data_IF_858088227978
#
_entry.id   IF_858088227978
#
_cell.length_a   1.000
_cell.length_b   1.000
_cell.length_c   1.000
_cell.angle_alpha   90.00
_cell.angle_beta   90.00
_cell.angle_gamma   90.00
#
_symmetry.space_group_name_H-M   'P 1'
#
loop_
_entity.id
_entity.type
_entity.pdbx_description
1 polymer ?
#
# COMPACT_ATOMS: atom_id res chain seq x y z
N UNK A 1 -19.50 10.39 -9.53
CA UNK A 1 -19.82 11.44 -8.36
C UNK A 1 -18.18 11.73 -8.28
N UNK A 2 -17.94 12.84 -8.04
CA UNK A 2 -17.20 13.83 -7.89
C UNK A 2 -16.42 13.73 -6.17
N UNK A 3 -15.08 13.48 -6.31
CA UNK A 3 -14.31 13.68 -5.04
C UNK A 3 -13.72 15.21 -4.73
N UNK A 4 -14.40 15.93 -3.83
CA UNK A 4 -13.63 17.46 -3.72
C UNK A 4 -12.84 17.20 -2.24
N UNK A 5 -11.44 17.75 -2.56
CA UNK A 5 -10.64 17.80 -0.57
C UNK A 5 -10.25 19.12 -1.24
N UNK A 6 -10.05 20.00 0.49
CA UNK A 6 -9.33 21.24 -0.08
C UNK A 6 -7.74 20.93 -0.47
N UNK A 7 -7.13 22.10 -0.92
CA UNK A 7 -5.59 22.36 -0.67
C UNK A 7 -5.00 22.14 1.02
N UNK A 8 -3.92 21.65 1.01
CA UNK A 8 -3.18 21.28 2.52
C UNK A 8 -3.18 23.01 2.78
N UNK A 9 -1.66 22.57 3.30
CA UNK A 9 -0.87 23.69 4.22
C UNK A 9 0.02 24.21 3.40
N UNK A 10 0.44 23.74 2.10
CA UNK A 10 1.64 24.02 1.55
C UNK A 10 1.18 24.58 0.27
N UNK A 11 2.34 22.72 -0.86
CA UNK A 11 1.70 23.39 -2.20
C UNK A 11 3.24 23.74 -3.17
N UNK A 12 4.13 23.92 -2.65
CA UNK A 12 5.78 23.94 -2.50
C UNK A 12 6.50 23.14 -2.43
N UNK A 13 7.75 23.56 -2.45
CA UNK A 13 8.97 22.63 -2.16
C UNK A 13 9.26 22.43 -0.95
N UNK A 14 9.48 21.53 -0.70
CA UNK A 14 10.02 20.68 0.51
C UNK A 14 11.18 21.59 0.91
N UNK A 15 11.35 22.49 2.50
CA UNK A 15 11.94 23.38 2.44
C UNK A 15 13.06 22.58 3.83
N UNK A 16 12.45 21.70 4.38
CA UNK A 16 13.39 21.59 5.86
C UNK A 16 13.23 20.11 5.60
N UNK A 17 13.96 19.66 6.22
CA UNK A 17 14.36 17.54 6.62
C UNK A 17 15.20 17.37 5.23
N UNK A 18 15.41 15.52 6.01
CA UNK A 18 16.88 14.96 5.03
C UNK A 18 16.07 15.44 3.99
N UNK A 19 14.99 15.27 3.45
CA UNK A 19 14.47 15.29 1.75
C UNK A 19 14.43 16.38 1.25
N UNK A 20 14.80 17.76 1.79
CA UNK A 20 14.60 18.73 0.80
C UNK A 20 15.23 19.18 0.05
N UNK A 21 16.71 18.43 -0.14
CA UNK A 21 17.25 18.32 -1.14
C UNK A 21 17.10 17.25 -2.42
N UNK A 22 16.16 16.55 -2.17
CA UNK A 22 16.15 15.15 -2.98
C UNK A 22 15.97 16.03 -4.45
N UNK A 23 16.45 15.49 -5.61
CA UNK A 23 16.10 15.60 -7.08
C UNK A 23 14.76 14.31 -7.77
N UNK A 24 13.81 15.10 -8.09
CA UNK A 24 12.75 13.97 -8.65
C UNK A 24 13.01 13.83 -9.91
N UNK A 25 12.89 12.86 -10.59
CA UNK A 25 13.61 12.85 -11.66
C UNK A 25 13.05 12.26 -13.31
N UNK A 26 12.05 11.63 -13.02
CA UNK A 26 10.80 11.29 -13.98
C UNK A 26 9.24 11.88 -13.61
N UNK A 27 8.25 11.71 -14.48
CA UNK A 27 7.20 12.26 -14.09
C UNK A 27 6.85 13.89 -14.72
N UNK A 28 5.78 14.37 -14.23
CA UNK A 28 4.71 13.70 -14.11
C UNK A 28 3.80 13.25 -14.95
N UNK A 29 3.06 11.98 -15.05
CA UNK A 29 2.60 10.83 -15.61
C UNK A 29 0.87 11.64 -15.30
N UNK A 30 0.00 11.73 -14.51
CA UNK A 30 -1.15 11.85 -14.27
C UNK A 30 -1.26 12.44 -12.80
N UNK A 31 -0.65 13.81 -12.79
CA UNK A 31 -0.78 14.53 -11.46
C UNK A 31 -1.38 15.62 -10.86
N UNK A 32 -2.85 15.38 -10.24
CA UNK A 32 -3.34 16.32 -10.33
C UNK A 32 -3.00 17.74 -9.22
N UNK A 33 -3.50 18.89 -10.10
CA UNK A 33 -3.52 19.91 -9.64
C UNK A 33 -4.49 20.29 -8.91
N UNK A 34 -4.53 21.99 -8.13
CA UNK A 34 -5.32 22.56 -7.42
C UNK A 34 -5.78 23.11 -8.35
N UNK A 35 -7.12 23.46 -8.82
CA UNK A 35 -8.07 23.39 -9.59
C UNK A 35 -9.03 22.92 -10.66
N UNK A 36 -8.79 21.64 -10.48
CA UNK A 36 -9.22 20.55 -11.33
C UNK A 36 -8.22 20.72 -12.54
N UNK A 37 -7.05 20.57 -12.51
CA UNK A 37 -6.10 20.55 -13.28
C UNK A 37 -5.12 19.28 -13.52
N UNK A 38 -4.72 19.16 -14.46
CA UNK A 38 -4.02 17.60 -14.45
C UNK A 38 -2.41 17.94 -14.90
N UNK A 39 -1.55 18.14 -14.97
CA UNK A 39 -0.42 17.73 -15.23
C UNK A 39 0.15 16.50 -15.98
N UNK A 40 0.49 16.09 -17.14
CA UNK A 40 1.03 15.15 -17.49
C UNK A 40 2.50 15.30 -18.47
N UNK A 41 2.65 16.26 -18.61
CA UNK A 41 4.12 16.87 -18.97
C UNK A 41 5.44 16.10 -19.33
N UNK A 42 5.06 15.17 -18.42
CA UNK A 42 6.76 14.36 -18.42
C UNK A 42 6.54 13.06 -18.47
N UNK A 43 4.99 12.48 -18.91
CA UNK A 43 4.43 11.18 -19.15
C UNK A 43 5.38 10.66 -20.33
N UNK A 44 6.24 9.33 -20.32
CA UNK A 44 6.72 8.69 -21.39
C UNK A 44 8.55 8.46 -21.30
N UNK A 45 8.69 8.31 -19.56
CA UNK A 45 9.44 7.99 -19.12
C UNK A 45 10.68 9.03 -19.37
N UNK A 46 10.79 10.38 -20.13
CA UNK A 46 11.97 11.24 -20.17
C UNK A 46 12.73 11.68 -18.61
N UNK A 47 13.38 11.96 -18.88
CA UNK A 47 14.65 12.60 -17.68
C UNK A 47 13.50 13.71 -17.33
N UNK A 48 13.23 14.59 -16.72
CA UNK A 48 12.17 15.72 -16.24
C UNK A 48 12.99 15.51 -14.54
N UNK A 49 13.77 16.55 -14.22
CA UNK A 49 14.11 17.21 -12.92
C UNK A 49 13.28 18.16 -12.35
N UNK A 50 12.88 17.94 -11.11
CA UNK A 50 12.07 18.35 -10.33
C UNK A 50 12.31 18.61 -8.66
N UNK A 51 12.20 19.29 -8.11
CA UNK A 51 12.17 19.02 -6.79
C UNK A 51 11.09 18.51 -5.56
N UNK A 52 11.15 17.92 -4.91
CA UNK A 52 9.68 17.61 -4.20
C UNK A 52 8.68 18.70 -3.68
N UNK A 53 7.47 17.97 -3.53
CA UNK A 53 6.93 19.05 -3.38
C UNK A 53 5.81 18.47 -2.17
N UNK A 54 5.09 19.22 -1.22
CA UNK A 54 4.15 18.76 -0.55
C UNK A 54 2.97 19.55 0.04
N UNK A 55 1.61 19.33 0.28
CA UNK A 55 0.63 20.32 0.23
C UNK A 55 -0.37 19.96 1.69
N UNK A 56 0.33 19.44 2.50
CA UNK A 56 -0.26 18.36 3.82
C UNK A 56 -1.71 18.66 3.91
N UNK A 57 -2.31 17.82 3.92
CA UNK A 57 -3.68 18.09 3.87
C UNK A 57 -4.63 17.12 5.18
N UNK A 58 -4.48 17.56 6.40
CA UNK A 58 -5.38 16.53 7.42
C UNK A 58 -6.50 15.89 7.33
N UNK A 59 -7.40 17.00 6.58
CA UNK A 59 -8.56 16.86 6.17
C UNK A 59 -8.85 15.57 5.53
N UNK A 60 -8.20 15.03 4.55
CA UNK A 60 -7.92 13.78 3.47
C UNK A 60 -8.19 12.65 5.07
N UNK A 61 -7.01 13.01 5.74
CA UNK A 61 -6.92 11.99 6.56
C UNK A 61 -8.19 11.75 7.42
N UNK A 62 -8.58 12.71 7.92
CA UNK A 62 -9.91 12.54 9.09
C UNK A 62 -10.73 12.08 8.20
N UNK A 63 -10.87 12.24 7.12
CA UNK A 63 -12.48 11.33 6.54
C UNK A 63 -11.62 10.50 5.62
N UNK A 64 -10.71 9.97 5.28
CA UNK A 64 -10.67 8.40 4.64
C UNK A 64 -9.46 7.83 5.49
N UNK A 65 -8.88 8.27 6.60
CA UNK A 65 -7.33 7.18 6.96
C UNK A 65 -7.36 7.53 8.46
N UNK A 66 -8.55 7.42 8.59
CA UNK A 66 -8.98 7.43 10.60
C UNK A 66 -8.70 5.92 10.99
N UNK A 67 -9.46 5.83 12.01
CA UNK A 67 -9.64 4.38 13.05
C UNK A 67 -10.44 3.61 12.51
N UNK A 68 -11.35 4.16 11.97
CA UNK A 68 -12.97 3.54 11.76
C UNK A 68 -12.74 2.79 10.47
N UNK A 69 -12.28 3.84 8.91
CA UNK A 69 -11.40 2.90 7.89
C UNK A 69 -10.77 1.96 8.36
N UNK A 70 -9.77 2.37 9.13
CA UNK A 70 -9.19 0.62 9.38
C UNK A 70 -9.79 -0.21 9.55
N UNK A 71 -10.59 -0.14 10.78
CA UNK A 71 -11.91 -1.47 11.21
C UNK A 71 -12.62 -1.68 10.32
N UNK A 72 -13.07 -1.09 9.82
CA UNK A 72 -14.18 -1.21 8.63
C UNK A 72 -13.35 -2.47 7.34
N UNK A 73 -12.23 -2.00 7.18
CA UNK A 73 -10.97 -3.31 6.58
C UNK A 73 -11.04 -4.45 6.95
N UNK A 74 -11.13 -4.24 8.53
CA UNK A 74 -10.90 -5.48 9.45
C UNK A 74 -12.04 -6.45 9.56
N UNK A 75 -12.94 -5.69 10.09
CA UNK A 75 -13.89 -6.72 10.79
C UNK A 75 -15.40 -6.61 9.47
N UNK A 76 -14.85 -5.83 8.45
CA UNK A 76 -16.30 -5.47 7.54
C UNK A 76 -16.17 -6.30 6.09
N UNK A 77 -14.94 -6.84 5.73
CA UNK A 77 -14.73 -7.17 4.55
C UNK A 77 -14.62 -8.86 4.59
N UNK A 78 -15.54 -9.59 3.83
CA UNK A 78 -15.68 -11.23 3.81
C UNK A 78 -14.81 -11.88 2.98
N UNK A 79 -14.25 -11.37 2.02
CA UNK A 79 -12.92 -11.47 0.99
C UNK A 79 -12.32 -10.83 0.59
N UNK A 80 -11.07 -11.26 -0.43
CA UNK A 80 -10.09 -10.67 -0.92
C UNK A 80 -10.07 -9.27 -1.30
N UNK A 81 -11.43 -9.46 -2.35
CA UNK A 81 -11.86 -8.43 -3.38
C UNK A 81 -12.67 -7.99 -2.65
N UNK A 82 -13.62 -7.66 -1.61
CA UNK A 82 -14.15 -6.47 -0.63
C UNK A 82 -13.12 -6.12 0.28
N UNK A 83 -11.94 -6.35 0.70
CA UNK A 83 -11.00 -5.97 0.84
C UNK A 83 -10.27 -4.97 0.23
N UNK A 84 -9.47 -5.73 -0.51
CA UNK A 84 -8.62 -4.72 -1.74
C UNK A 84 -9.70 -3.49 -2.87
N UNK A 85 -10.81 -3.69 -2.63
CA UNK A 85 -11.91 -2.83 -3.26
C UNK A 85 -12.52 -1.16 -2.04
N UNK A 86 -12.57 -1.98 -0.99
CA UNK A 86 -12.66 -0.72 0.14
C UNK A 86 -11.05 -0.13 0.65
N UNK A 87 -10.28 -0.54 0.26
CA UNK A 87 -9.00 -0.13 0.79
C UNK A 87 -8.55 0.61 -0.52
N UNK A 88 -8.34 0.68 -1.41
CA UNK A 88 -8.13 1.20 -2.88
C UNK A 88 -9.45 2.56 -2.91
N UNK A 89 -10.62 2.12 -2.51
CA UNK A 89 -11.36 2.92 -2.60
C UNK A 89 -12.61 2.39 -3.36
N UNK A 90 -13.78 2.08 -3.65
CA UNK A 90 -15.21 1.27 -4.51
C UNK A 90 -15.34 2.16 -5.58
N UNK A 91 -15.52 1.75 -6.59
CA UNK A 91 -15.64 2.76 -7.73
C UNK A 91 -16.76 3.34 -8.00
N UNK A 92 -16.90 4.66 -7.89
CA UNK A 92 -18.47 5.49 -7.57
C UNK A 92 -19.00 5.72 -6.44
N UNK A 93 -17.88 5.24 -5.23
CA UNK A 93 -18.28 5.18 -4.40
C UNK A 93 -17.44 7.19 -3.78
N UNK A 94 -17.99 8.11 -2.80
CA UNK A 94 -17.17 9.12 -2.32
C UNK A 94 -15.73 8.72 -1.30
N UNK A 95 -16.06 7.48 -0.36
CA UNK A 95 -15.10 7.13 0.05
C UNK A 95 -14.42 7.04 -0.94
N UNK A 96 -12.58 6.82 -0.73
CA UNK A 96 -11.52 7.05 -1.32
C UNK A 96 -10.52 5.60 -0.97
N UNK A 97 -11.01 5.44 -0.04
CA UNK A 97 -10.23 4.44 1.21
C UNK A 97 -8.87 5.10 1.26
N UNK A 98 -8.43 4.24 2.62
CA UNK A 98 -7.02 4.61 2.74
C UNK A 98 -5.51 4.65 2.12
N UNK A 99 -5.07 3.73 0.94
CA UNK A 99 -4.10 3.98 0.59
C UNK A 99 -4.53 5.55 -0.23
N UNK A 100 -5.74 5.61 -1.25
CA UNK A 100 -5.53 6.90 -2.22
C UNK A 100 -5.23 8.08 -1.21
N UNK A 101 -6.07 7.69 0.08
CA UNK A 101 -6.79 8.80 1.11
C UNK A 101 -5.10 9.43 1.50
N UNK A 102 -4.48 8.07 1.87
CA UNK A 102 -2.67 8.62 2.18
C UNK A 102 -2.05 9.11 1.40
N UNK A 103 -2.28 8.73 -0.10
CA UNK A 103 -0.87 9.37 -1.39
C UNK A 103 -1.25 10.98 -1.14
N UNK A 104 -2.79 11.14 -1.38
CA UNK A 104 -3.29 12.50 -1.56
C UNK A 104 -3.12 13.41 -0.23
N UNK A 105 -3.38 12.87 0.94
CA UNK A 105 -3.11 13.94 1.80
C UNK A 105 -1.36 14.11 1.79
N UNK A 106 -0.50 13.83 1.30
CA UNK A 106 0.99 14.21 1.11
C UNK A 106 1.02 15.39 0.70
N UNK A 107 -0.29 15.78 -0.46
CA UNK A 107 -0.29 16.32 -1.65
C UNK A 107 0.74 16.61 -2.48
N UNK A 108 0.81 17.56 -2.85
CA UNK A 108 2.10 18.27 -3.77
C UNK A 108 2.65 17.36 -4.65
N UNK A 109 4.05 17.30 -5.59
CA UNK A 109 4.35 16.23 -6.48
C UNK A 109 5.27 15.18 -5.66
N UNK A 110 5.27 14.33 -5.93
CA UNK A 110 4.24 13.27 -6.48
C UNK A 110 3.04 12.57 -5.75
N UNK A 111 2.90 13.72 -4.72
CA UNK A 111 1.88 12.56 -3.53
C UNK A 111 0.65 12.77 -4.72
N UNK A 112 0.43 13.65 -5.57
CA UNK A 112 -1.34 13.69 -5.69
C UNK A 112 -0.39 12.92 -7.61
N UNK A 113 0.08 11.85 -7.84
CA UNK A 113 0.23 11.59 -8.88
C UNK A 113 1.03 10.09 -8.70
N UNK A 114 -0.56 8.78 -9.14
CA UNK A 114 -0.75 7.67 -9.30
C UNK A 114 0.33 7.08 -9.75
N UNK A 115 1.08 7.30 -10.64
CA UNK A 115 2.05 6.57 -11.49
C UNK A 115 3.78 6.77 -11.13
N UNK A 116 3.83 7.51 -10.41
CA UNK A 116 5.01 8.37 -9.92
C UNK A 116 5.13 8.85 -8.23
N UNK A 117 4.48 8.29 -7.09
CA UNK A 117 4.36 7.90 -5.91
C UNK A 117 5.40 7.78 -5.48
N UNK A 118 6.06 6.34 -5.87
CA UNK A 118 7.47 5.93 -5.25
C UNK A 118 8.65 6.85 -4.71
N UNK A 119 8.23 8.16 -5.36
CA UNK A 119 9.47 9.31 -5.21
C UNK A 119 9.22 10.09 -4.01
N UNK A 120 8.14 10.06 -3.70
CA UNK A 120 7.99 10.81 -2.40
C UNK A 120 8.68 9.48 -1.12
N UNK A 121 9.68 9.52 -0.45
CA UNK A 121 9.93 8.99 0.77
C UNK A 121 8.84 8.65 1.38
N UNK A 122 7.79 8.81 2.06
CA UNK A 122 6.67 8.59 2.82
C UNK A 122 5.83 7.41 2.06
N UNK A 123 5.81 7.62 0.89
CA UNK A 123 5.26 6.78 -0.10
C UNK A 123 5.61 4.73 0.61
N UNK A 124 6.61 4.44 1.11
CA UNK A 124 7.59 3.35 1.58
C UNK A 124 6.71 3.25 2.75
N UNK A 125 6.63 4.40 3.63
CA UNK A 125 6.28 3.92 4.80
C UNK A 125 4.92 3.68 5.06
N UNK A 126 3.97 4.57 3.60
CA UNK A 126 2.96 3.94 3.57
C UNK A 126 2.10 2.88 3.71
N UNK A 127 2.84 2.27 2.00
CA UNK A 127 2.82 0.85 1.76
C UNK A 127 3.31 -0.15 2.50
N UNK A 128 4.18 0.27 3.88
CA UNK A 128 4.41 -0.76 4.80
C UNK A 128 3.33 -0.78 5.63
N UNK A 129 2.50 0.42 6.33
CA UNK A 129 0.91 0.38 6.57
C UNK A 129 0.15 -0.44 5.68
N UNK A 130 0.16 -0.57 4.74
CA UNK A 130 -0.97 -0.91 3.70
C UNK A 130 -0.53 -2.57 3.91
N UNK A 131 0.49 -2.91 3.63
CA UNK A 131 0.91 -4.85 4.04
C UNK A 131 0.32 -4.85 5.40
N UNK A 132 1.11 -3.59 6.16
CA UNK A 132 0.32 -3.84 7.65
C UNK A 132 -0.84 -4.39 8.08
N UNK A 133 -1.68 -3.71 7.39
CA UNK A 133 -3.43 -3.77 7.45
C UNK A 133 -3.66 -5.05 6.74
N UNK A 134 -2.91 -5.56 5.73
CA UNK A 134 -3.54 -6.55 4.91
C UNK A 134 -3.11 -7.74 6.06
N UNK A 135 -1.98 -7.68 6.61
CA UNK A 135 -1.30 -8.96 7.18
C UNK A 135 -2.22 -8.92 8.34
N UNK A 136 -2.86 -7.86 8.84
CA UNK A 136 -3.68 -8.18 10.25
C UNK A 136 -5.07 -8.76 9.75
N UNK A 137 -5.29 -8.18 8.84
CA UNK A 137 -6.60 -9.03 8.10
C UNK A 137 -6.83 -10.34 7.79
N UNK A 138 -5.55 -10.79 7.28
CA UNK A 138 -5.12 -12.01 6.54
C UNK A 138 -5.15 -12.71 7.71
N UNK A 139 -4.40 -12.26 9.37
CA UNK A 139 -4.43 -12.85 10.65
C UNK A 139 -5.61 -13.48 11.38
N UNK A 140 -7.17 -12.24 11.21
CA UNK A 140 -7.92 -12.98 11.74
C UNK A 140 -9.12 -14.28 11.17
N UNK A 141 -8.30 -14.79 9.83
CA UNK A 141 -8.44 -16.16 9.41
C UNK A 141 -7.82 -16.73 8.50
N UNK A 142 -6.44 -17.18 9.19
CA UNK A 142 -5.17 -17.18 7.78
C UNK A 142 -5.84 -18.58 7.00
N UNK A 143 -6.45 -19.20 7.38
CA UNK A 143 -6.75 -20.33 6.15
C UNK A 143 -7.76 -20.32 5.24
N UNK A 144 -8.98 -19.27 5.49
CA UNK A 144 -9.49 -18.47 4.31
C UNK A 144 -9.20 -17.66 3.57
N UNK A 145 -7.71 -16.57 4.44
CA UNK A 145 -7.30 -15.23 3.73
C UNK A 145 -6.13 -15.49 3.26
N UNK A 146 -5.25 -16.03 3.76
CA UNK A 146 -3.83 -16.18 3.09
C UNK A 146 -3.26 -17.41 2.55
N UNK A 147 -3.81 -18.80 3.23
CA UNK A 147 -3.38 -20.09 3.31
C UNK A 147 -4.36 -20.86 1.83
N UNK A 148 -5.31 -20.39 1.64
CA UNK A 148 -6.24 -20.85 0.88
C UNK A 148 -6.16 -20.08 -0.87
N UNK A 149 -5.78 -20.66 -1.64
CA UNK A 149 -5.38 -20.41 -3.16
C UNK A 149 -6.39 -20.00 -3.49
N UNK A 150 -7.84 -20.60 -3.70
CA UNK A 150 -9.09 -20.09 -3.99
C UNK A 150 -9.66 -18.87 -3.80
N UNK A 151 -9.52 -18.60 -2.48
CA UNK A 151 -9.43 -16.86 -2.08
C UNK A 151 -8.50 -16.49 -1.46
N UNK A 152 -7.49 -16.14 -1.34
CA UNK A 152 -6.34 -15.54 -1.26
C UNK A 152 -6.05 -14.41 -2.36
N UNK A 153 -6.29 -14.70 -3.63
CA UNK A 153 -6.48 -13.74 -5.13
C UNK A 153 -7.70 -13.80 -5.78
N UNK A 154 -7.92 -12.86 -5.64
CA UNK A 154 -9.17 -12.43 -6.14
C UNK A 154 -9.26 -11.05 -7.14
N UNK A 155 -9.63 -11.30 -8.51
CA UNK A 155 -10.20 -9.57 -9.16
C UNK A 155 -9.11 -9.65 -10.42
N UNK A 156 -9.48 -9.03 -11.28
CA UNK A 156 -9.10 -9.01 -13.33
C UNK A 156 -7.31 -8.88 -12.63
N UNK A 157 -6.66 -9.17 -13.82
CA UNK A 157 -4.91 -8.61 -13.77
C UNK A 157 -4.78 -7.41 -14.62
N UNK A 158 -5.42 -6.58 -15.23
CA UNK A 158 -5.74 -5.29 -15.75
C UNK A 158 -6.42 -4.33 -14.86
N UNK A 159 -6.57 -3.37 -14.71
CA UNK A 159 -6.75 -2.38 -13.50
C UNK A 159 -8.07 -1.95 -14.38
N UNK A 160 -9.18 -2.13 -13.22
CA UNK A 160 -10.46 -2.60 -13.37
C UNK A 160 -10.96 -3.05 -14.69
N UNK A 161 -10.58 -4.14 -15.47
CA UNK A 161 -10.82 -5.07 -16.37
C UNK A 161 -10.63 -4.18 -17.41
N UNK A 162 -9.90 -2.86 -17.45
CA UNK A 162 -10.20 -2.59 -18.54
C UNK A 162 -9.51 -2.65 -20.10
N UNK A 163 -7.78 -3.49 -19.80
CA UNK A 163 -7.58 -3.49 -21.25
C UNK A 163 -7.30 -5.44 -20.92
N UNK A 164 -6.87 -5.54 -22.00
CA UNK A 164 -5.86 -7.49 -22.39
C UNK A 164 -5.00 -7.55 -21.37
N UNK A 165 -4.68 -8.64 -21.65
CA UNK A 165 -5.83 -9.90 -21.52
C UNK A 165 -7.15 -10.00 -20.09
N UNK A 166 -7.84 -9.91 -20.44
CA UNK A 166 -9.02 -10.22 -19.38
C UNK A 166 -9.13 -11.52 -19.26
N UNK A 167 -8.85 -11.45 -17.74
CA UNK A 167 -8.75 -12.60 -16.59
C UNK A 167 -8.32 -12.31 -15.84
N UNK A 168 -8.64 -13.11 -14.71
CA UNK A 168 -8.69 -12.73 -13.10
C UNK A 168 -7.38 -13.47 -12.27
N UNK A 169 -6.92 -12.98 -11.89
CA UNK A 169 -5.60 -12.85 -11.25
C UNK A 169 -5.50 -14.42 -10.33
N UNK A 170 -4.46 -15.56 -10.36
CA UNK A 170 -4.24 -16.70 -9.97
C UNK A 170 -3.23 -16.54 -8.98
N UNK A 171 -2.82 -17.77 -8.15
CA UNK A 171 -1.84 -17.70 -7.37
C UNK A 171 -0.58 -17.99 -8.12
N UNK A 172 -0.60 -18.63 -9.46
CA UNK A 172 0.63 -18.70 -10.49
C UNK A 172 0.86 -17.45 -10.98
N UNK A 173 0.28 -16.38 -11.32
CA UNK A 173 0.56 -15.29 -11.95
C UNK A 173 2.16 -14.83 -11.25
N UNK A 174 2.75 -14.44 -12.57
CA UNK A 174 4.19 -14.56 -12.10
C UNK A 174 4.44 -13.08 -12.19
N UNK A 175 5.31 -12.26 -11.00
CA UNK A 175 5.06 -10.81 -10.25
C UNK A 175 6.64 -10.54 -10.70
N UNK A 176 7.23 -9.30 -11.28
CA UNK A 176 8.39 -9.14 -11.46
C UNK A 176 8.57 -7.24 -10.89
N UNK A 177 9.57 -7.07 -10.58
CA UNK A 177 10.23 -5.61 -10.42
C UNK A 177 10.91 -4.85 -11.61
N UNK A 178 11.16 -5.63 -12.84
CA UNK A 178 11.76 -5.39 -13.81
C UNK A 178 13.45 -5.30 -13.36
N UNK A 179 13.41 -3.81 -13.87
CA UNK A 179 15.60 -3.36 -12.80
C UNK A 179 15.32 -3.29 -11.83
N UNK A 180 14.39 -2.74 -11.27
CA UNK A 180 14.50 -2.08 -9.82
C UNK A 180 14.92 -3.08 -8.54
N UNK A 181 14.90 -4.14 -8.92
CA UNK A 181 15.27 -5.72 -7.87
C UNK A 181 15.85 -6.79 -9.26
N UNK A 182 16.84 -6.89 -8.76
CA UNK A 182 17.45 -8.32 -9.13
C UNK A 182 16.14 -9.17 -9.85
N UNK A 183 15.87 -10.04 -11.14
CA UNK A 183 15.03 -9.93 -11.86
C UNK A 183 14.74 -11.99 -11.59
N UNK A 184 13.86 -11.67 -10.14
CA UNK A 184 13.45 -12.80 -9.87
C UNK A 184 11.61 -12.76 -10.29
N UNK A 185 11.44 -13.35 -11.56
CA UNK A 185 9.71 -13.74 -11.37
C UNK A 185 9.54 -14.89 -10.29
N UNK A 186 8.56 -14.55 -9.39
CA UNK A 186 8.17 -14.99 -8.26
C UNK A 186 6.15 -15.29 -9.09
N UNK A 187 6.32 -16.31 -8.39
CA UNK A 187 4.47 -16.77 -8.38
C UNK A 187 3.91 -16.02 -7.19
N UNK A 188 2.68 -14.81 -7.24
CA UNK A 188 2.15 -14.26 -6.63
C UNK A 188 1.43 -15.38 -5.16
N UNK A 189 1.23 -16.28 -5.30
CA UNK A 189 1.10 -17.54 -4.37
C UNK A 189 2.25 -17.51 -2.83
N UNK A 190 3.89 -17.04 -3.87
CA UNK A 190 4.70 -17.45 -2.56
C UNK A 190 4.77 -15.85 -1.96
N UNK A 191 4.00 -14.62 -2.41
CA UNK A 191 4.30 -13.44 -2.08
C UNK A 191 3.00 -13.35 -1.17
N UNK A 192 1.83 -14.47 -0.67
CA UNK A 192 1.15 -14.17 0.22
C UNK A 192 0.91 -14.05 1.68
N UNK A 193 2.19 -14.63 2.32
CA UNK A 193 2.86 -14.65 3.34
C UNK A 193 4.23 -13.97 3.99
N UNK A 194 3.99 -13.20 5.41
CA UNK A 194 5.15 -12.46 5.34
C UNK A 194 6.33 -13.50 5.98
N UNK A 195 5.72 -14.86 6.54
CA UNK A 195 6.75 -15.83 7.02
C UNK A 195 6.96 -17.22 5.57
N UNK A 196 6.90 -16.77 4.76
CA UNK A 196 7.10 -17.94 4.07
C UNK A 196 7.56 -17.58 2.71
N UNK A 197 8.09 -18.38 1.43
CA UNK A 197 8.90 -17.85 0.34
C UNK A 197 9.91 -16.70 0.71
N UNK A 198 9.83 -15.66 0.18
CA UNK A 198 10.61 -14.77 0.10
C UNK A 198 10.36 -14.16 1.32
N UNK A 199 9.74 -13.86 2.19
CA UNK A 199 9.43 -12.96 3.33
C UNK A 199 9.64 -14.02 4.73
N UNK A 200 10.33 -13.34 5.76
CA UNK A 200 10.85 -13.28 6.55
C UNK A 200 10.48 -12.22 8.04
N UNK A 201 9.25 -12.03 7.87
CA UNK A 201 9.18 -10.56 8.41
C UNK A 201 7.76 -10.07 9.27
N UNK A 202 7.68 -9.89 10.75
CA UNK A 202 6.18 -9.54 10.92
C UNK A 202 6.20 -8.31 11.77
N UNK A 203 4.95 -7.92 11.74
CA UNK A 203 4.71 -6.75 12.50
C UNK A 203 4.26 -6.27 13.75
N UNK A 204 5.09 -5.50 14.76
CA UNK A 204 5.01 -5.69 16.40
C UNK A 204 4.65 -4.58 16.89
N UNK A 205 4.07 -4.57 18.07
CA UNK A 205 3.64 -3.32 18.78
C UNK A 205 4.85 -2.99 19.67
N UNK A 206 5.56 -2.02 19.85
CA UNK A 206 6.27 -1.50 20.65
C UNK A 206 5.92 0.35 21.04
N UNK A 207 5.48 -0.17 22.21
CA UNK A 207 4.93 1.03 22.79
C UNK A 207 3.63 1.99 22.62
N UNK A 208 4.60 3.05 21.64
CA UNK A 208 3.51 3.90 21.20
C UNK A 208 3.35 3.90 19.25
N UNK A 209 4.53 2.61 18.85
CA UNK A 209 3.74 2.30 17.47
C UNK A 209 3.83 1.10 16.86
N UNK A 210 3.47 0.53 15.77
CA UNK A 210 3.84 -0.25 15.11
C UNK A 210 4.83 -0.53 14.06
N UNK A 211 6.00 -1.16 13.84
CA UNK A 211 7.57 -1.38 13.12
C UNK A 211 7.39 -2.79 12.50
N UNK A 212 8.09 -2.80 11.74
CA UNK A 212 8.31 -4.24 11.04
C UNK A 212 9.70 -5.10 11.58
N UNK A 213 9.64 -6.48 12.03
CA UNK A 213 10.70 -6.43 12.61
C UNK A 213 10.86 -7.58 11.92
N UNK A 214 12.53 -8.30 11.61
CA UNK A 214 13.22 -9.02 11.20
C UNK A 214 12.95 -10.31 12.23
N UNK A 215 12.48 -11.64 12.43
CA UNK A 215 12.89 -12.37 13.53
C UNK A 215 13.09 -13.86 12.54
N UNK A 216 14.77 -13.98 13.13
CA UNK A 216 15.37 -15.35 12.18
C UNK A 216 15.18 -16.15 12.88
N UNK A 217 14.71 -16.00 14.68
CA UNK A 217 14.34 -17.59 15.16
C UNK A 217 12.89 -17.71 15.12
N UNK A 218 12.08 -17.06 14.68
CA UNK A 218 10.75 -17.54 14.24
C UNK A 218 10.31 -18.19 13.18
N UNK A 219 10.91 -17.78 11.86
CA UNK A 219 10.96 -18.29 11.08
C UNK A 219 11.92 -20.04 11.05
N UNK A 220 12.96 -20.14 11.51
CA UNK A 220 13.33 -21.47 11.19
C UNK A 220 12.83 -22.35 12.45
N UNK A 221 11.57 -21.71 13.33
CA UNK A 221 10.81 -22.73 14.01
C UNK A 221 9.83 -23.33 13.41
N UNK A 222 9.13 -22.39 12.37
CA UNK A 222 8.27 -22.95 11.27
C UNK A 222 8.98 -23.87 10.04
N UNK A 223 10.10 -23.95 10.02
CA UNK A 223 10.97 -24.98 9.06
C UNK A 223 11.29 -26.30 9.82
N UNK A 224 11.23 -26.37 11.07
CA UNK A 224 11.40 -27.67 11.37
C UNK A 224 10.34 -28.63 12.56
N UNK A 225 8.99 -28.23 12.14
CA UNK A 225 7.96 -28.99 12.40
C UNK A 225 6.72 -28.02 12.71
N UNK A 226 6.05 -28.62 11.46
CA UNK A 226 4.44 -28.01 11.60
C UNK A 226 3.34 -28.03 12.03
N UNK A 227 4.09 -26.97 13.58
CA UNK A 227 2.87 -26.60 14.68
C UNK A 227 3.38 -25.13 14.50
N UNK A 228 1.64 -24.61 14.45
CA UNK A 228 1.36 -23.63 14.55
C UNK A 228 1.09 -22.81 15.94
N UNK A 229 2.59 -21.98 16.51
CA UNK A 229 2.87 -21.70 17.53
C UNK A 229 1.58 -20.77 17.69
N UNK A 230 0.36 -21.12 18.60
CA UNK A 230 -0.80 -20.29 18.67
C UNK A 230 0.33 -18.85 19.14
N UNK A 231 0.04 -17.60 18.58
CA UNK A 231 0.14 -16.35 19.59
C UNK A 231 0.24 -16.59 20.96
N UNK A 232 1.01 -16.83 21.68
CA UNK A 232 1.29 -16.47 23.35
C UNK A 232 0.29 -15.73 23.54
N UNK A 233 -0.46 -15.56 24.52
CA UNK A 233 -1.41 -14.31 25.21
C UNK A 233 -0.14 -13.33 25.70
N UNK A 234 0.17 -12.27 24.84
CA UNK A 234 0.63 -11.30 26.10
C UNK A 234 0.07 -10.87 27.46
N UNK A 235 0.56 -11.35 27.52
CA UNK A 235 0.43 -11.82 29.37
C UNK A 235 0.75 -9.85 29.83
N UNK A 236 -0.16 -9.09 30.22
CA UNK A 236 0.09 -7.75 31.04
C UNK A 236 1.56 -8.17 31.93
N UNK A 237 2.42 -7.35 31.15
CA UNK A 237 3.51 -6.86 32.33
C UNK A 237 3.22 -5.72 32.69
N UNK A 238 3.14 -5.99 34.43
CA UNK A 238 2.72 -4.83 35.31
C UNK A 238 2.60 -3.59 35.40
#
# INVERSE_FOLDING_TARGET
MEVVFPHGTGGSYVTSGPFANITVNLGPVVLALVGNKTDTSGAGYKYNTCCLNRDLTDDILHRYVNETSVLTLLRDTDDTWWFQTIMSGAWGSRDIGIHPGAHNSLGGDPGRDFWVSPREPASWAHHANIDRVWWMWQMLDPELRAANVSTAVNGPITMYDLYEPHKNATIFDLQNLGWVAEAQEVALGELMSTTEGMFCYVYEWEGEGIVAGSYSRLCHIMTGSGHIVRAASLGRAA
#
